data_IF_586351039706
#
_entry.id   IF_586351039706
#
_cell.length_a   1.000
_cell.length_b   1.000
_cell.length_c   1.000
_cell.angle_alpha   90.00
_cell.angle_beta   90.00
_cell.angle_gamma   90.00
#
_symmetry.space_group_name_H-M   'P 1'
#
loop_
_entity.id
_entity.type
_entity.pdbx_description
1 polymer ?
#
# COMPACT_ATOMS: atom_id res chain seq x y z
N UNK A 1 -15.68 13.21 -19.61
CA UNK A 1 -14.70 12.11 -18.74
C UNK A 1 -13.24 12.72 -19.23
N UNK A 2 -12.71 13.21 -18.28
CA UNK A 2 -11.52 13.33 -18.43
C UNK A 2 -10.14 13.12 -19.13
N UNK A 3 -10.14 11.83 -20.37
CA UNK A 3 -9.40 11.86 -20.64
C UNK A 3 -8.16 12.04 -20.64
N UNK A 4 -6.81 12.02 -19.41
CA UNK A 4 -6.01 12.53 -19.45
C UNK A 4 -5.39 11.06 -19.10
N UNK A 5 -5.05 10.09 -19.79
CA UNK A 5 -3.88 9.05 -19.74
C UNK A 5 -2.94 9.30 -20.89
N UNK A 6 -2.78 10.65 -20.65
CA UNK A 6 -1.02 11.09 -21.31
C UNK A 6 -0.26 10.51 -20.63
N UNK A 7 0.20 8.74 -20.87
CA UNK A 7 1.26 8.13 -20.84
C UNK A 7 2.03 8.63 -19.56
N UNK A 8 2.22 8.55 -18.60
CA UNK A 8 2.38 8.55 -17.40
C UNK A 8 3.58 7.76 -17.16
N UNK A 9 5.01 8.25 -17.97
CA UNK A 9 6.26 7.58 -17.53
C UNK A 9 6.65 7.48 -16.50
N UNK A 10 6.18 8.17 -15.28
CA UNK A 10 6.65 8.45 -14.07
C UNK A 10 6.94 7.44 -13.17
N UNK A 11 8.41 6.68 -13.20
CA UNK A 11 8.15 5.48 -12.09
C UNK A 11 7.81 5.83 -10.59
N UNK A 12 7.27 4.93 -10.64
CA UNK A 12 6.99 4.40 -8.61
C UNK A 12 7.42 3.62 -8.04
N UNK A 13 7.10 3.70 -6.77
CA UNK A 13 7.45 3.07 -5.60
C UNK A 13 5.92 2.67 -4.67
N UNK A 14 5.94 0.89 -4.90
CA UNK A 14 4.49 0.72 -3.74
C UNK A 14 5.23 1.15 -2.20
N UNK A 15 4.87 1.93 -1.49
CA UNK A 15 4.92 2.11 0.28
C UNK A 15 3.85 1.42 1.45
N UNK A 16 4.14 1.12 2.41
CA UNK A 16 3.28 0.52 3.19
C UNK A 16 3.51 1.09 4.48
N UNK A 17 2.33 1.71 5.01
CA UNK A 17 2.70 2.30 6.45
C UNK A 17 2.69 1.60 7.78
N UNK A 18 2.88 1.75 8.95
CA UNK A 18 2.76 1.14 10.14
C UNK A 18 1.26 0.40 10.22
N UNK A 19 -0.01 0.66 9.72
CA UNK A 19 -1.09 0.31 9.48
C UNK A 19 -1.62 -0.88 8.57
N UNK A 20 -0.41 -1.05 7.95
CA UNK A 20 -0.59 -2.08 6.67
C UNK A 20 -1.28 -1.68 5.17
N UNK A 21 -1.32 -0.46 5.36
CA UNK A 21 -2.28 0.64 3.93
C UNK A 21 -0.90 0.68 3.04
N UNK A 22 -1.27 0.21 1.75
CA UNK A 22 -0.35 0.18 0.87
C UNK A 22 -1.06 1.19 -0.40
N UNK A 23 -0.08 2.45 -0.63
CA UNK A 23 -0.07 3.35 -1.66
C UNK A 23 1.02 3.35 -2.84
N UNK A 24 1.21 4.26 -3.90
CA UNK A 24 2.24 4.41 -4.86
C UNK A 24 2.50 5.83 -3.88
N UNK A 25 4.05 5.83 -4.25
CA UNK A 25 5.04 7.08 -3.94
C UNK A 25 6.03 7.21 -5.68
N UNK A 26 6.26 8.85 -5.34
CA UNK A 26 7.08 8.61 -6.71
C UNK A 26 8.52 8.28 -6.19
N UNK A 27 9.21 7.11 -7.39
CA UNK A 27 10.45 6.57 -6.64
C UNK A 27 11.78 7.76 -6.68
N UNK A 28 11.65 8.97 -7.36
CA UNK A 28 12.50 9.82 -7.16
C UNK A 28 12.93 10.83 -5.81
N UNK A 29 11.51 10.49 -5.12
CA UNK A 29 11.33 11.37 -3.87
C UNK A 29 11.49 9.81 -2.60
N UNK A 30 12.03 10.85 -1.67
CA UNK A 30 12.26 10.13 -0.41
C UNK A 30 10.77 9.81 0.18
N UNK A 31 10.55 8.38 0.92
CA UNK A 31 9.84 8.58 1.77
C UNK A 31 9.21 9.20 2.97
N UNK A 32 8.16 9.50 3.25
CA UNK A 32 7.29 10.52 4.23
C UNK A 32 7.57 9.65 5.57
N UNK A 33 7.88 10.57 6.29
CA UNK A 33 7.98 9.78 7.71
C UNK A 33 6.51 8.75 8.31
N UNK A 34 6.99 7.84 8.87
CA UNK A 34 5.99 6.32 8.93
C UNK A 34 5.36 5.72 7.48
N UNK A 35 6.55 6.00 6.18
CA UNK A 35 5.97 5.18 5.58
C UNK A 35 7.56 4.15 4.81
N UNK A 36 7.22 3.16 4.74
CA UNK A 36 8.48 2.87 4.15
C UNK A 36 8.32 1.54 2.35
N UNK A 37 9.44 1.25 2.24
CA UNK A 37 9.33 0.30 0.89
C UNK A 37 8.92 -1.16 0.94
N UNK A 38 7.62 -1.44 -0.31
CA UNK A 38 7.54 -2.55 -0.12
C UNK A 38 8.00 -3.49 -0.86
N UNK A 39 8.83 -3.33 -1.81
CA UNK A 39 9.52 -3.99 -2.33
C UNK A 39 9.53 -3.86 -4.08
N UNK A 40 8.29 -3.38 -4.51
CA UNK A 40 7.67 -3.05 -6.05
C UNK A 40 8.18 -1.54 -6.39
N UNK A 41 8.74 -1.26 -7.60
CA UNK A 41 9.34 -0.18 -8.69
C UNK A 41 8.66 -0.45 -9.93
N UNK A 42 8.05 0.49 -10.40
CA UNK A 42 7.28 0.57 -12.04
C UNK A 42 6.81 2.07 -12.19
N UNK A 43 6.03 1.52 -13.25
CA UNK A 43 5.30 2.31 -13.67
C UNK A 43 3.91 1.76 -12.63
N UNK A 44 2.70 3.38 -13.07
CA UNK A 44 1.57 3.20 -12.44
C UNK A 44 0.65 2.26 -12.17
N UNK A 45 0.75 1.92 -13.57
CA UNK A 45 -0.37 0.34 -13.40
C UNK A 45 0.33 -0.95 -13.03
N UNK A 46 1.71 -1.09 -13.33
CA UNK A 46 2.30 -2.11 -12.30
C UNK A 46 2.40 -1.99 -10.70
N UNK A 47 2.80 -1.01 -10.23
CA UNK A 47 2.23 -0.56 -8.91
C UNK A 47 1.02 -0.96 -8.58
N UNK A 48 0.23 -0.60 -9.43
CA UNK A 48 -1.17 -0.68 -8.47
C UNK A 48 -1.49 -2.43 -8.61
N UNK A 49 -1.42 -2.59 -9.97
CA UNK A 49 -1.91 -4.08 -9.88
C UNK A 49 -1.26 -4.93 -8.57
N UNK A 50 0.31 -4.82 -8.18
CA UNK A 50 0.83 -5.65 -7.13
C UNK A 50 0.17 -5.05 -5.98
N UNK A 51 -0.42 -4.01 -5.82
CA UNK A 51 -0.84 -3.33 -4.41
C UNK A 51 -2.33 -4.31 -4.37
N UNK A 52 -2.86 -4.74 -5.78
CA UNK A 52 -4.14 -5.48 -5.26
C UNK A 52 -3.68 -6.94 -5.23
N UNK A 53 -2.48 -7.37 -5.43
CA UNK A 53 -2.21 -8.85 -5.53
C UNK A 53 -2.08 -8.97 -3.96
N UNK A 54 -1.02 -7.94 -3.14
CA UNK A 54 -0.48 -8.27 -2.08
C UNK A 54 -1.49 -7.24 -0.98
N UNK A 55 -2.74 -6.79 -0.98
CA UNK A 55 -3.59 -5.83 -0.15
C UNK A 55 -4.52 -6.54 -0.25
N UNK A 56 -4.53 -7.79 0.55
CA UNK A 56 -5.93 -8.86 0.23
C UNK A 56 -6.94 -8.66 1.48
N UNK A 57 -6.73 -8.08 2.70
CA UNK A 57 -6.89 -7.66 3.80
C UNK A 57 -6.95 -6.32 4.15
N UNK A 58 -7.96 -5.47 3.49
CA UNK A 58 -7.92 -3.82 3.78
C UNK A 58 -8.33 -3.26 5.28
N UNK A 59 -8.79 -4.48 6.28
CA UNK A 59 -8.81 -4.17 7.97
C UNK A 59 -7.51 -3.54 8.31
N UNK A 60 -7.37 -2.40 8.86
CA UNK A 60 -6.48 -2.10 9.66
C UNK A 60 -5.74 -2.53 11.02
N UNK A 61 -4.44 -2.90 10.73
CA UNK A 61 -3.49 -3.92 11.49
C UNK A 61 -4.23 -3.67 13.44
N UNK A 62 -4.65 -2.72 13.39
CA UNK A 62 -5.36 -2.18 14.71
C UNK A 62 -6.41 -2.93 15.15
N UNK A 63 -7.28 -2.96 14.00
CA UNK A 63 -8.46 -3.18 13.76
C UNK A 63 -8.42 -4.90 14.41
N UNK A 64 -7.72 -5.93 13.18
CA UNK A 64 -6.88 -7.15 13.55
C UNK A 64 -6.41 -7.44 14.66
N UNK A 65 -5.52 -6.67 15.04
CA UNK A 65 -5.55 -7.17 16.78
C UNK A 65 -5.90 -7.18 17.72
N UNK A 66 -7.06 -6.03 17.64
CA UNK A 66 -8.23 -6.50 18.79
C UNK A 66 -9.15 -7.32 18.66
N UNK A 67 -9.57 -7.74 17.18
CA UNK A 67 -10.02 -8.82 16.96
C UNK A 67 -9.74 -9.89 16.90
N UNK A 68 -7.73 -10.53 17.02
CA UNK A 68 -7.70 -11.39 17.89
C UNK A 68 -7.47 -11.61 19.12
N UNK A 69 -7.32 -10.40 19.91
CA UNK A 69 -6.91 -10.35 21.56
C UNK A 69 -8.38 -10.90 22.00
N UNK A 70 -10.11 -10.26 21.60
CA UNK A 70 -10.96 -10.63 21.63
C UNK A 70 -11.39 -12.37 21.74
N UNK A 71 -10.91 -12.84 20.54
CA UNK A 71 -10.92 -13.99 20.73
C UNK A 71 -10.38 -15.19 21.78
N UNK A 72 -9.08 -14.70 22.22
CA UNK A 72 -8.52 -15.05 23.49
C UNK A 72 -8.50 -15.02 24.90
N UNK A 73 -9.40 -13.94 24.98
CA UNK A 73 -10.52 -13.77 26.18
C UNK A 73 -11.47 -14.44 26.33
N UNK A 74 -12.26 -15.43 25.35
CA UNK A 74 -13.03 -16.40 25.29
C UNK A 74 -12.43 -17.53 25.06
N UNK A 75 -11.82 -18.26 25.48
CA UNK A 75 -10.96 -19.64 25.95
C UNK A 75 -10.96 -19.24 27.31
#
# INVERSE_FOLDING_TARGET
>A
MSSNDAQDTTIYKVVVNHEEQYSIWPSYRENPPGWRDAGKTGLKQECLEYIKEVWTDMRPLSLRKKMEEAKKDKV
#
